data_IF_616496892675
#
_entry.id   IF_616496892675
#
_cell.length_a   1.000
_cell.length_b   1.000
_cell.length_c   1.000
_cell.angle_alpha   90.00
_cell.angle_beta   90.00
_cell.angle_gamma   90.00
#
_symmetry.space_group_name_H-M   'P 1'
#
loop_
_entity.id
_entity.type
_entity.pdbx_description
1 polymer ?
#
# COMPACT_ATOMS: atom_id res chain seq x y z
N UNK A 1 16.54 11.51 5.43
CA UNK A 1 16.97 10.54 6.27
C UNK A 1 15.09 9.87 6.06
N UNK A 2 14.85 9.13 4.75
CA UNK A 2 13.41 8.17 4.95
C UNK A 2 13.49 7.06 5.84
N UNK A 3 12.92 7.19 6.41
CA UNK A 3 12.13 6.57 7.59
C UNK A 3 11.57 4.92 6.82
N UNK A 4 10.73 5.24 6.26
CA UNK A 4 10.21 3.88 6.03
C UNK A 4 10.12 3.90 4.19
N UNK A 5 10.05 2.69 3.59
CA UNK A 5 10.41 2.54 2.23
C UNK A 5 9.32 3.91 1.11
N UNK A 6 7.56 3.95 1.64
CA UNK A 6 7.02 4.92 1.49
C UNK A 6 7.27 6.26 1.49
N UNK A 7 8.45 6.93 2.45
CA UNK A 7 8.87 8.14 2.33
C UNK A 7 9.80 8.61 1.61
N UNK A 8 9.97 8.01 0.80
CA UNK A 8 10.85 8.32 -0.77
C UNK A 8 10.22 8.74 -1.85
N UNK A 9 8.70 9.01 -1.94
CA UNK A 9 8.11 9.30 -3.14
C UNK A 9 6.67 10.40 -2.06
N UNK A 10 7.15 11.63 -2.04
CA UNK A 10 6.69 12.46 -1.44
C UNK A 10 4.69 11.56 -1.50
N UNK A 11 4.28 11.64 -2.44
CA UNK A 11 3.05 11.39 -3.37
C UNK A 11 2.26 9.76 -2.58
N UNK A 12 3.50 9.16 -2.74
CA UNK A 12 3.50 7.67 -2.20
C UNK A 12 3.10 7.62 -0.30
N UNK A 13 3.89 8.88 0.27
CA UNK A 13 3.86 8.67 1.22
C UNK A 13 2.32 9.89 1.94
N UNK A 14 1.99 10.34 1.30
CA UNK A 14 0.34 10.89 1.26
C UNK A 14 -0.44 9.88 1.26
N UNK A 15 -0.38 9.39 0.23
CA UNK A 15 -1.20 8.19 0.50
C UNK A 15 -1.43 7.31 1.37
N UNK A 16 -0.26 6.74 2.05
CA UNK A 16 -0.09 5.90 2.99
C UNK A 16 -0.52 6.55 4.45
N UNK A 17 -0.22 7.86 4.14
CA UNK A 17 -1.05 8.85 5.33
C UNK A 17 -2.53 8.56 5.19
N UNK A 18 -3.05 9.20 4.26
CA UNK A 18 -4.06 9.08 4.29
C UNK A 18 -5.09 7.71 4.41
N UNK A 19 -4.45 6.66 3.94
CA UNK A 19 -5.53 5.08 4.31
C UNK A 19 -4.97 4.69 5.88
N UNK A 20 -3.92 5.26 6.48
CA UNK A 20 -3.49 5.52 7.93
C UNK A 20 -4.77 6.02 8.64
N UNK A 21 -5.44 6.91 8.23
CA UNK A 21 -6.73 7.90 8.98
C UNK A 21 -8.03 7.41 8.34
N UNK A 22 -8.24 6.88 7.08
CA UNK A 22 -9.10 6.12 7.27
C UNK A 22 -9.68 5.36 7.57
N UNK A 23 -11.32 5.22 7.67
CA UNK A 23 -11.94 3.88 8.50
C UNK A 23 -11.44 2.64 7.32
N UNK A 24 -11.65 1.57 8.48
CA UNK A 24 -11.27 0.00 8.13
C UNK A 24 -11.33 -0.12 6.40
N UNK A 25 -13.10 0.57 6.47
CA UNK A 25 -13.40 -0.15 5.23
C UNK A 25 -12.89 0.36 3.88
N UNK A 26 -12.54 1.47 3.78
CA UNK A 26 -11.58 2.82 2.84
C UNK A 26 -10.38 1.70 3.07
N UNK A 27 -9.86 1.54 4.11
CA UNK A 27 -8.14 0.71 4.15
C UNK A 27 -8.94 -0.66 3.46
N UNK A 28 -9.61 -1.30 3.43
CA UNK A 28 -9.55 -2.00 2.83
C UNK A 28 -9.89 -2.29 1.00
N UNK A 29 -10.85 -1.61 0.72
CA UNK A 29 -11.17 -0.74 -0.66
C UNK A 29 -9.34 -0.50 -1.08
N UNK A 30 -8.92 0.24 -0.44
CA UNK A 30 -7.20 0.59 -0.80
C UNK A 30 -6.52 -0.33 -1.27
N UNK A 31 -6.61 -1.33 -0.32
CA UNK A 31 -5.98 -2.74 -0.25
C UNK A 31 -6.07 -3.44 -1.81
N UNK A 32 -7.38 -3.53 -1.99
CA UNK A 32 -7.95 -4.18 -3.01
C UNK A 32 -7.35 -3.42 -4.12
N UNK A 33 -7.29 -2.57 -4.56
CA UNK A 33 -6.92 -1.61 -5.48
C UNK A 33 -5.85 -1.88 -5.48
N UNK A 34 -4.87 -1.31 -4.57
CA UNK A 34 -3.33 -1.95 -4.83
C UNK A 34 -2.96 -3.61 -5.48
N UNK A 35 -3.64 -4.31 -4.99
CA UNK A 35 -3.53 -5.94 -5.46
C UNK A 35 -4.05 -6.09 -6.80
N UNK A 36 -5.25 -5.50 -6.81
CA UNK A 36 -5.88 -5.39 -8.53
C UNK A 36 -4.59 -4.50 -9.47
N UNK A 37 -4.16 -3.47 -9.23
CA UNK A 37 -3.12 -2.72 -9.94
C UNK A 37 -1.63 -3.70 -10.30
N UNK A 38 -1.17 -4.03 -9.42
CA UNK A 38 -0.51 -5.01 -9.12
C UNK A 38 -0.80 -6.48 -10.64
N UNK A 39 -1.27 -6.92 -9.88
CA UNK A 39 -2.03 -8.17 -10.94
C UNK A 39 -2.21 -7.39 -12.54
N UNK A 40 -2.75 -6.72 -12.09
CA UNK A 40 -2.85 -6.34 -14.03
C UNK A 40 -1.44 -5.39 -14.80
N UNK A 41 -0.54 -5.63 -13.78
CA UNK A 41 0.70 -5.46 -14.62
C UNK A 41 1.83 -6.68 -14.14
N UNK A 42 1.20 -7.50 -13.76
CA UNK A 42 1.76 -8.43 -13.91
C UNK A 42 2.71 -8.94 -12.93
N UNK A 43 2.62 -8.65 -11.25
CA UNK A 43 3.66 -8.21 -10.08
C UNK A 43 2.70 -9.34 -9.54
N UNK A 44 3.35 -10.68 -8.85
CA UNK A 44 2.78 -11.32 -8.55
C UNK A 44 4.09 -11.51 -6.62
N UNK A 45 3.34 -11.61 -5.64
CA UNK A 45 3.85 -12.32 -4.57
C UNK A 45 4.74 -13.32 -4.58
N UNK A 46 4.32 -14.29 -5.40
CA UNK A 46 5.10 -16.12 -5.43
C UNK A 46 6.55 -16.13 -5.19
N UNK A 47 7.39 -14.80 -5.91
CA UNK A 47 8.89 -14.78 -6.05
C UNK A 47 9.45 -14.58 -4.53
N UNK A 48 8.62 -13.44 -3.92
CA UNK A 48 8.89 -13.02 -2.27
C UNK A 48 8.68 -13.71 -1.27
N UNK A 49 7.45 -14.89 -1.25
CA UNK A 49 7.01 -15.20 0.05
C UNK A 49 8.10 -15.60 0.76
N UNK A 50 9.26 -15.75 0.37
CA UNK A 50 10.61 -16.58 1.25
C UNK A 50 11.23 -15.74 1.88
N UNK A 51 11.96 -14.59 1.57
CA UNK A 51 12.17 -13.64 2.11
C UNK A 51 11.67 -12.73 3.31
N UNK A 52 10.45 -12.54 3.93
CA UNK A 52 9.80 -11.50 4.53
C UNK A 52 9.28 -12.75 5.93
N UNK A 53 9.03 -13.65 5.79
CA UNK A 53 8.03 -14.76 6.89
C UNK A 53 9.26 -14.89 7.96
N UNK A 54 10.65 -14.74 8.00
CA UNK A 54 11.22 -14.56 9.09
C UNK A 54 11.51 -13.24 10.02
N UNK A 55 10.43 -12.28 9.45
CA UNK A 55 11.37 -10.38 9.61
C UNK A 55 9.83 -10.18 10.23
N UNK A 56 9.27 -10.42 10.78
CA UNK A 56 7.86 -10.48 11.27
C UNK A 56 8.42 -9.48 12.49
N UNK A 57 8.39 -8.50 12.37
CA UNK A 57 8.37 -7.45 13.75
C UNK A 57 7.53 -6.55 13.31
N UNK A 58 6.30 -6.56 13.68
CA UNK A 58 5.35 -5.51 14.31
C UNK A 58 5.59 -4.41 14.08
N UNK A 59 5.93 -3.51 13.41
CA UNK A 59 6.77 -2.03 13.80
C UNK A 59 6.13 -0.87 12.64
N UNK A 60 5.29 -1.31 12.19
CA UNK A 60 4.31 -0.48 11.26
C UNK A 60 3.08 -0.71 11.49
N UNK A 61 2.32 0.68 11.36
CA UNK A 61 0.95 0.64 12.04
C UNK A 61 -0.37 -0.76 11.27
N UNK A 62 -0.01 -1.02 9.46
CA UNK A 62 -0.30 -1.97 9.07
C UNK A 62 -0.49 -3.18 9.22
N UNK A 63 1.19 -3.44 10.23
CA UNK A 63 1.55 -4.81 9.70
C UNK A 63 0.86 -5.51 10.84
N UNK A 64 -0.61 -5.02 11.86
CA UNK A 64 -1.37 -5.84 12.39
C UNK A 64 -2.73 -6.31 11.50
N UNK A 65 -3.09 -5.83 10.41
CA UNK A 65 -4.18 -6.26 9.65
C UNK A 65 -2.85 -6.90 8.40
N UNK A 66 -3.53 -8.31 8.01
CA UNK A 66 -2.88 -9.55 7.43
C UNK A 66 -3.35 -8.36 5.88
N UNK A 67 -4.33 -8.80 5.48
CA UNK A 67 -4.65 -7.59 4.15
C UNK A 67 -4.32 -6.37 3.52
N UNK A 68 -4.15 -5.66 4.42
CA UNK A 68 -3.24 -4.45 4.24
C UNK A 68 -1.92 -4.43 4.24
N UNK A 69 -1.00 -5.25 5.47
CA UNK A 69 0.17 -5.73 5.28
C UNK A 69 0.64 -5.96 4.19
N UNK A 70 -0.20 -7.18 3.58
CA UNK A 70 -0.23 -7.96 2.03
C UNK A 70 -0.04 -7.08 1.07
N UNK A 71 -1.06 -6.05 0.61
CA UNK A 71 -1.58 -4.69 -0.08
C UNK A 71 -0.08 -4.33 -0.27
N UNK A 72 0.57 -3.78 1.13
CA UNK A 72 1.96 -3.18 0.54
C UNK A 72 2.75 -3.68 0.51
N UNK A 73 2.90 -4.66 0.77
CA UNK A 73 4.39 -5.95 0.11
C UNK A 73 3.88 -5.68 -1.56
N UNK A 74 2.78 -5.85 -1.97
CA UNK A 74 2.56 -5.52 -3.59
C UNK A 74 2.50 -3.51 -4.05
N UNK A 75 2.55 -3.25 -3.52
CA UNK A 75 2.75 -1.67 -3.22
C UNK A 75 4.63 -1.75 -3.73
N UNK A 76 4.90 -2.01 -3.05
CA UNK A 76 6.46 -2.16 -2.77
C UNK A 76 7.27 -2.17 -3.75
N UNK A 77 6.84 -3.91 -4.29
CA UNK A 77 7.21 -4.41 -5.75
C UNK A 77 7.22 -3.62 -6.78
N UNK A 78 5.98 -2.39 -7.10
CA UNK A 78 6.32 -1.95 -8.31
C UNK A 78 7.32 -1.04 -8.39
N UNK A 79 7.45 -0.90 -9.76
CA UNK A 79 8.47 -0.20 -10.26
C UNK A 79 8.04 1.67 -9.64
N UNK A 80 8.65 2.79 -9.01
CA UNK A 80 8.46 3.73 -8.51
C UNK A 80 7.54 4.92 -9.50
N UNK A 81 7.27 4.97 -10.63
CA UNK A 81 6.36 5.18 -11.55
C UNK A 81 4.92 4.34 -11.37
N UNK A 82 5.13 3.26 -11.37
CA UNK A 82 3.71 2.74 -11.03
C UNK A 82 2.98 2.99 -9.51
N UNK A 83 4.10 3.25 -8.38
CA UNK A 83 3.60 3.01 -7.16
C UNK A 83 3.02 4.61 -6.93
N UNK A 84 3.66 5.36 -7.74
CA UNK A 84 3.09 6.76 -7.78
C UNK A 84 1.93 7.24 -8.40
N UNK A 85 1.88 6.36 -9.35
CA UNK A 85 0.22 6.46 -10.54
C UNK A 85 -0.92 5.50 -9.17
N UNK A 86 -0.59 4.81 -8.69
CA UNK A 86 -1.43 3.50 -7.76
C UNK A 86 -1.89 4.66 -6.71
N UNK A 87 -0.71 5.56 -5.96
CA UNK A 87 -0.88 6.45 -5.23
C UNK A 87 -1.72 7.72 -5.40
N UNK A 88 -1.76 7.90 -6.03
CA UNK A 88 -2.53 9.31 -6.94
C UNK A 88 -3.91 8.98 -6.73
N UNK A 89 -4.15 7.23 -7.15
CA UNK A 89 -5.78 6.29 -7.26
C UNK A 89 -6.48 6.32 -6.02
N UNK A 90 -5.38 5.92 -4.86
CA UNK A 90 -5.79 6.03 -3.44
C UNK A 90 -6.11 7.70 -3.18
N UNK A 91 -5.16 8.05 -3.29
CA UNK A 91 -5.63 9.79 -2.49
C UNK A 91 -7.09 9.90 -3.36
N UNK A 92 -7.09 9.75 -4.78
CA UNK A 92 -8.41 10.06 -5.20
C UNK A 92 -9.65 9.28 -4.44
N UNK A 93 -9.68 7.75 -4.39
CA UNK A 93 -10.61 7.10 -3.93
C UNK A 93 -10.81 7.87 -2.32
N UNK A 94 -10.23 7.85 -2.08
CA UNK A 94 -9.87 8.09 -0.19
C UNK A 94 -10.36 9.51 -0.18
N UNK A 95 -10.46 10.58 -0.90
CA UNK A 95 -11.30 11.97 -0.88
C UNK A 95 -12.66 12.05 -1.15
N UNK A 96 -12.94 11.20 -2.21
CA UNK A 96 -14.36 10.64 -2.40
C UNK A 96 -15.22 10.24 -1.33
N UNK A 97 -14.24 9.25 -0.46
CA UNK A 97 -15.24 8.43 0.23
C UNK A 97 -15.11 9.70 1.49
N UNK A 98 -14.44 10.68 1.69
CA UNK A 98 -14.34 11.37 2.82
C UNK A 98 -15.93 12.82 2.85
N UNK A 99 -15.68 12.37 1.07
CA UNK A 99 -16.92 13.30 1.03
C UNK A 99 -18.48 13.07 1.09
N UNK A 100 -18.73 11.55 1.26
CA UNK A 100 -20.11 10.73 1.58
C UNK A 100 -20.40 10.45 3.09
#
# INVERSE_FOLDING_TARGET
MNKRWYDIDPTVSLAVSLMRNANIMSQYKCADLIVQKSRENGIDLSENILTDAFNYVLRRWYDTDQKIAESFEYLKLMPESLQKEVAIELISLLQEEEVV
#
